data_IF_113551204289
#
_entry.id   IF_113551204289
#
_cell.length_a   1.000
_cell.length_b   1.000
_cell.length_c   1.000
_cell.angle_alpha   90.00
_cell.angle_beta   90.00
_cell.angle_gamma   90.00
#
_symmetry.space_group_name_H-M   'P 1'
#
loop_
_entity.id
_entity.type
_entity.pdbx_description
1 polymer ?
#
# COMPACT_ATOMS: atom_id res chain seq x y z
N UNK A 1 -16.20 5.42 8.94
CA UNK A 1 -15.38 5.72 8.87
C UNK A 1 -14.57 4.81 7.72
N UNK A 2 -14.22 5.51 6.68
CA UNK A 2 -13.41 3.98 6.09
C UNK A 2 -11.90 4.47 6.01
N UNK A 3 -10.98 3.36 6.36
CA UNK A 3 -9.87 3.03 6.37
C UNK A 3 -9.15 2.91 4.84
N UNK A 4 -8.32 3.64 4.50
CA UNK A 4 -7.63 2.84 2.73
C UNK A 4 -5.99 2.99 3.59
N UNK A 5 -5.45 1.71 3.27
CA UNK A 5 -4.24 1.40 3.33
C UNK A 5 -3.73 0.94 1.46
N UNK A 6 -2.52 2.12 1.67
CA UNK A 6 -2.15 1.95 0.72
C UNK A 6 -0.68 1.72 0.33
N UNK A 7 -0.15 0.27 -0.16
CA UNK A 7 0.90 0.03 -0.25
C UNK A 7 2.13 1.07 -1.36
N UNK A 8 3.33 1.18 -1.10
CA UNK A 8 4.35 1.83 -1.16
C UNK A 8 4.81 1.38 -2.76
N UNK A 9 5.81 0.36 -2.39
CA UNK A 9 6.24 0.00 -3.57
C UNK A 9 5.69 -0.75 -4.78
N UNK A 10 5.71 -0.88 -5.80
CA UNK A 10 4.93 -1.13 -6.99
C UNK A 10 3.38 -0.65 -7.09
N UNK A 11 2.85 0.16 -5.53
CA UNK A 11 1.65 0.60 -5.71
C UNK A 11 1.44 2.50 -5.90
N UNK A 12 2.39 3.20 -4.57
CA UNK A 12 2.03 4.72 -4.65
C UNK A 12 3.82 5.27 -5.59
N UNK A 13 4.49 4.55 -4.91
CA UNK A 13 6.12 4.22 -5.77
C UNK A 13 6.30 3.25 -7.16
N UNK A 14 6.93 3.93 -8.06
CA UNK A 14 7.09 2.70 -9.37
C UNK A 14 8.47 1.42 -8.42
N UNK A 15 7.88 0.05 -8.83
CA UNK A 15 8.50 -0.81 -8.63
C UNK A 15 9.50 -0.71 -9.64
N UNK A 16 11.23 -0.54 -8.81
CA UNK A 16 11.99 -0.70 -10.26
C UNK A 16 12.58 -2.59 -9.79
N UNK A 17 12.69 -3.04 -10.75
CA UNK A 17 13.40 -5.13 -10.48
C UNK A 17 15.09 -4.25 -9.92
N UNK A 18 15.50 -4.98 -9.07
CA UNK A 18 16.49 -5.36 -8.33
C UNK A 18 16.99 -6.30 -7.41
N UNK A 19 18.28 -6.46 -7.64
CA UNK A 19 19.23 -7.71 -6.48
C UNK A 19 19.51 -7.29 -5.41
N UNK A 20 18.62 -7.56 -4.23
CA UNK A 20 19.01 -7.63 -2.48
C UNK A 20 20.55 -6.82 -1.87
N UNK A 21 21.16 -6.54 -3.22
CA UNK A 21 22.50 -5.56 -2.93
C UNK A 21 22.19 -4.25 -2.96
N UNK A 22 21.30 -4.16 -3.51
CA UNK A 22 20.36 -2.60 -4.62
C UNK A 22 19.71 -2.57 -3.88
N UNK A 23 18.65 -3.14 -3.56
CA UNK A 23 17.34 -3.16 -2.37
C UNK A 23 18.20 -2.80 -0.85
N UNK A 24 19.06 -3.34 -0.49
CA UNK A 24 19.63 -2.68 0.31
C UNK A 24 20.94 -1.44 0.53
N UNK A 25 21.17 -0.59 -0.80
CA UNK A 25 21.95 0.02 -1.08
C UNK A 25 21.11 1.56 -0.30
N UNK A 26 21.82 2.77 0.21
CA UNK A 26 21.38 3.76 0.05
C UNK A 26 20.05 4.57 -0.54
N UNK A 27 19.56 4.98 -0.55
CA UNK A 27 18.68 5.74 -1.29
C UNK A 27 17.53 5.21 -2.65
N UNK A 28 17.71 3.91 -2.10
CA UNK A 28 17.42 3.04 -3.28
C UNK A 28 15.84 3.64 -3.36
N UNK A 29 14.85 3.26 -2.25
CA UNK A 29 13.89 3.40 -1.99
C UNK A 29 13.18 4.82 -2.09
N UNK A 30 14.46 5.85 -1.85
CA UNK A 30 14.05 7.38 -1.51
C UNK A 30 14.01 7.73 -3.08
N UNK A 31 14.59 7.23 -4.30
CA UNK A 31 14.82 7.50 -5.81
C UNK A 31 13.95 6.62 -6.50
N UNK A 32 13.00 6.42 -6.15
CA UNK A 32 11.79 5.22 -6.85
C UNK A 32 10.89 6.49 -7.01
N UNK A 33 10.49 6.82 -8.38
CA UNK A 33 9.59 7.79 -9.17
C UNK A 33 8.27 7.13 -8.51
N UNK A 34 7.46 8.25 -8.60
CA UNK A 34 5.88 7.90 -8.04
C UNK A 34 4.97 7.37 -9.08
N UNK A 35 4.80 6.72 -8.64
CA UNK A 35 3.47 6.22 -9.46
C UNK A 35 1.85 7.48 -9.45
N UNK A 36 2.19 8.30 -10.11
CA UNK A 36 1.64 10.06 -10.44
C UNK A 36 -0.01 9.58 -9.95
N UNK A 37 -0.60 9.06 -11.12
CA UNK A 37 -2.03 8.94 -10.73
C UNK A 37 -2.50 8.53 -9.49
N UNK A 38 -2.14 7.36 -9.46
CA UNK A 38 -2.84 6.61 -8.33
C UNK A 38 -2.24 7.74 -6.82
N UNK A 39 -1.36 7.89 -6.65
CA UNK A 39 -0.23 9.08 -5.77
C UNK A 39 -1.38 9.90 -5.30
N UNK A 40 -1.25 10.89 -6.41
CA UNK A 40 -2.06 12.17 -6.44
C UNK A 40 -4.08 12.10 -5.56
N UNK A 41 -4.56 10.18 -6.36
CA UNK A 41 -5.70 10.16 -6.20
C UNK A 41 -5.67 10.14 -4.00
N UNK A 42 -4.61 8.96 -3.97
CA UNK A 42 -3.92 8.74 -2.44
C UNK A 42 -4.07 10.31 -1.28
N UNK A 43 -3.41 11.24 -1.92
CA UNK A 43 -3.27 12.48 -1.58
C UNK A 43 -4.41 13.69 -1.31
N UNK A 44 -5.18 13.01 -2.60
CA UNK A 44 -6.73 13.91 -2.57
C UNK A 44 -8.06 13.22 -1.63
N UNK A 45 -7.56 11.95 -1.11
CA UNK A 45 -8.72 11.21 -0.48
C UNK A 45 -8.05 11.23 1.33
N UNK A 46 -6.82 11.89 1.37
CA UNK A 46 -5.99 11.86 2.33
C UNK A 46 -6.79 13.27 3.02
N UNK A 47 -7.28 14.06 2.42
CA UNK A 47 -7.99 15.54 2.89
C UNK A 47 -9.72 15.60 3.22
N UNK A 48 -9.66 14.42 3.32
CA UNK A 48 -11.36 14.08 3.20
C UNK A 48 -11.75 13.35 4.72
N UNK A 49 -12.52 14.39 5.26
CA UNK A 49 -12.60 13.79 7.03
C UNK A 49 -13.10 12.70 6.96
N UNK A 50 -13.75 12.02 6.06
CA UNK A 50 -14.51 10.58 6.24
C UNK A 50 -13.64 9.69 6.29
N UNK A 51 -12.64 9.79 5.47
CA UNK A 51 -11.70 8.84 5.16
C UNK A 51 -10.39 8.98 5.44
N UNK A 52 -9.62 7.97 6.75
CA UNK A 52 -8.87 7.93 7.08
C UNK A 52 -7.55 7.41 5.92
N UNK A 53 -6.56 7.92 5.66
CA UNK A 53 -5.83 6.94 4.55
C UNK A 53 -4.16 7.27 4.78
N UNK A 54 -3.62 5.27 4.50
CA UNK A 54 -2.10 5.17 5.45
C UNK A 54 -1.21 4.65 4.44
N UNK A 55 -0.16 4.23 4.54
CA UNK A 55 0.65 4.28 3.32
C UNK A 55 1.36 2.84 4.69
N UNK A 56 1.46 1.48 3.84
CA UNK A 56 1.07 0.54 4.53
C UNK A 56 2.67 -0.30 3.82
N UNK A 57 3.66 -0.14 4.23
CA UNK A 57 4.51 -1.35 3.23
C UNK A 57 6.10 -1.91 4.47
N UNK A 58 6.02 -2.62 3.60
CA UNK A 58 6.90 -3.69 4.15
C UNK A 58 8.37 -3.16 4.11
N UNK A 59 9.62 -3.07 5.04
CA UNK A 59 10.91 -2.62 5.04
C UNK A 59 11.82 -3.67 5.47
N UNK A 60 13.35 -3.82 4.72
CA UNK A 60 13.99 -4.67 5.02
C UNK A 60 15.17 -3.91 6.14
N UNK A 61 15.73 -4.72 7.47
CA UNK A 61 16.35 -4.58 7.94
C UNK A 61 18.24 -4.16 7.56
N UNK A 62 18.69 -3.97 8.46
CA UNK A 62 19.80 -4.20 8.45
C UNK A 62 20.19 -2.81 7.16
N UNK A 63 19.74 -2.13 7.09
CA UNK A 63 19.89 -1.33 5.52
C UNK A 63 19.29 0.66 5.90
N UNK A 64 19.36 1.40 5.01
CA UNK A 64 18.44 2.49 5.05
C UNK A 64 17.08 2.31 4.71
N UNK A 65 16.31 0.76 4.17
CA UNK A 65 15.23 1.28 3.94
C UNK A 65 14.02 1.96 4.37
N UNK A 66 14.16 1.99 5.85
CA UNK A 66 12.76 2.76 6.55
C UNK A 66 13.26 3.98 6.30
N UNK A 67 14.27 4.61 6.42
CA UNK A 67 14.22 5.85 6.50
C UNK A 67 14.16 6.68 5.22
N UNK A 68 14.28 5.55 3.92
CA UNK A 68 14.85 6.04 2.90
C UNK A 68 13.08 5.97 2.20
N UNK A 69 12.57 5.30 2.91
CA UNK A 69 10.95 5.47 2.49
C UNK A 69 9.78 6.50 3.02
N UNK A 70 10.39 6.44 4.55
CA UNK A 70 10.12 7.80 5.80
C UNK A 70 10.27 8.94 4.68
N UNK A 71 11.56 9.51 3.89
CA UNK A 71 12.04 10.63 3.59
C UNK A 71 11.08 10.84 2.19
N UNK A 72 10.54 9.19 1.16
CA UNK A 72 9.81 9.56 0.18
C UNK A 72 8.53 9.98 0.61
N UNK A 73 8.12 8.84 1.63
CA UNK A 73 6.55 10.24 2.03
C UNK A 73 6.93 11.29 2.10
N UNK A 74 7.80 11.56 2.99
CA UNK A 74 7.50 13.23 3.53
C UNK A 74 7.89 14.27 2.26
N UNK A 75 8.64 13.61 0.98
CA UNK A 75 8.47 14.39 -0.33
C UNK A 75 7.48 14.10 -0.88
N UNK A 76 7.07 12.96 -1.37
CA UNK A 76 6.07 12.91 -2.34
C UNK A 76 4.93 12.71 -1.40
N UNK A 77 4.37 12.52 -0.47
CA UNK A 77 2.92 12.56 0.12
C UNK A 77 2.89 12.54 1.57
N UNK A 78 3.43 14.26 1.54
CA UNK A 78 3.12 14.45 3.37
C UNK A 78 1.99 15.12 3.94
N UNK A 79 0.91 15.13 3.03
CA UNK A 79 -0.74 14.95 3.20
C UNK A 79 -1.09 13.76 4.28
N UNK A 80 -0.35 12.19 3.82
CA UNK A 80 -0.16 11.19 4.65
C UNK A 80 0.77 10.61 5.57
N UNK A 81 -0.22 11.38 6.58
CA UNK A 81 0.84 11.14 7.91
C UNK A 81 0.67 9.71 8.41
N UNK A 82 -0.59 9.03 8.93
CA UNK A 82 -0.38 7.44 9.17
C UNK A 82 0.34 6.89 8.14
N UNK A 83 1.55 6.13 9.01
CA UNK A 83 2.58 5.36 8.32
C UNK A 83 2.59 3.83 8.94
N UNK A 84 2.40 2.76 8.40
CA UNK A 84 2.64 1.12 9.08
C UNK A 84 3.48 0.95 8.01
N UNK A 85 5.16 1.02 8.17
CA UNK A 85 6.18 0.47 7.72
C UNK A 85 6.03 -1.32 9.00
N UNK A 86 6.18 -2.20 8.17
CA UNK A 86 6.09 -3.31 8.68
C UNK A 86 7.70 -4.50 8.46
N UNK A 87 8.31 -4.62 9.23
CA UNK A 87 9.21 -6.12 8.86
C UNK A 87 9.01 -6.93 7.41
N UNK A 88 9.83 -7.35 6.65
CA UNK A 88 10.08 -7.62 5.58
C UNK A 88 9.12 -9.06 6.10
N UNK A 89 8.19 -9.72 5.65
CA UNK A 89 7.96 -11.28 5.30
C UNK A 89 6.31 -10.94 6.43
N UNK A 90 6.35 -9.94 7.33
CA UNK A 90 5.13 -9.71 8.32
C UNK A 90 3.87 -9.95 7.54
N UNK A 91 2.85 -10.26 8.13
CA UNK A 91 1.73 -10.36 7.39
C UNK A 91 1.25 -9.14 7.77
N UNK A 92 0.78 -7.84 6.83
CA UNK A 92 0.38 -6.71 6.84
C UNK A 92 -1.42 -6.85 7.60
N UNK A 93 -2.27 -7.49 7.23
CA UNK A 93 -3.27 -7.52 8.03
C UNK A 93 -3.67 -7.62 9.68
N UNK A 94 -2.82 -8.72 10.05
CA UNK A 94 -2.48 -9.32 10.96
C UNK A 94 -1.53 -7.68 11.80
N UNK A 95 -0.80 -7.11 11.40
CA UNK A 95 -0.04 -5.97 11.99
C UNK A 95 -1.06 -4.94 12.10
N UNK A 96 -1.83 -4.53 11.02
CA UNK A 96 -2.90 -3.61 10.90
C UNK A 96 -3.69 -3.53 12.50
N UNK A 97 -4.33 -5.35 12.20
CA UNK A 97 -5.39 -5.73 13.25
C UNK A 97 -4.97 -5.63 15.16
N UNK A 98 -3.61 -5.61 14.82
CA UNK A 98 -2.93 -5.26 16.35
C UNK A 98 -3.05 -3.55 16.54
N UNK A 99 -2.80 -2.69 15.82
CA UNK A 99 -2.39 -1.33 15.88
C UNK A 99 -3.54 -0.65 16.01
N UNK A 100 -4.83 -1.41 14.95
CA UNK A 100 -6.42 -0.98 15.55
C UNK A 100 -6.79 -1.44 16.73
N UNK A 101 -6.45 -2.77 17.16
CA UNK A 101 -6.79 -3.52 18.66
C UNK A 101 -8.40 -3.96 17.98
N UNK A 102 -7.99 -4.99 16.90
CA UNK A 102 -9.22 -5.39 16.35
C UNK A 102 -8.84 -6.79 16.00
N UNK A 103 -10.21 -7.80 16.06
CA UNK A 103 -9.99 -9.52 16.13
C UNK A 103 -10.31 -9.36 14.78
N UNK A 104 -10.66 -9.00 13.93
CA UNK A 104 -10.92 -8.78 12.62
C UNK A 104 -10.51 -7.67 11.62
N UNK A 105 -10.69 -7.04 10.49
CA UNK A 105 -10.93 -6.22 9.61
C UNK A 105 -12.46 -6.49 9.05
N UNK A 106 -12.96 -4.99 8.76
CA UNK A 106 -14.08 -4.91 7.56
C UNK A 106 -13.83 -4.68 6.73
N UNK A 107 -15.35 -4.47 5.80
CA UNK A 107 -15.15 -4.14 4.48
C UNK A 107 -14.53 -2.71 4.08
N UNK A 108 -14.81 -1.47 5.45
CA UNK A 108 -14.56 0.15 5.55
C UNK A 108 -13.04 -0.09 6.06
N UNK A 109 -12.36 -1.23 6.25
CA UNK A 109 -10.79 -1.48 5.72
C UNK A 109 -9.94 -1.90 4.41
N UNK A 110 -9.92 -1.05 4.05
CA UNK A 110 -9.41 -1.18 2.60
C UNK A 110 -7.61 -1.86 2.30
N UNK A 111 -7.66 -2.66 1.49
CA UNK A 111 -6.49 -2.48 1.39
C UNK A 111 -5.57 -2.35 -0.26
N UNK A 112 -5.27 -1.36 -1.21
CA UNK A 112 -4.69 -0.96 -2.31
C UNK A 112 -3.29 -1.78 -2.36
N UNK A 113 -2.97 -2.80 -3.24
CA UNK A 113 -2.07 -3.16 -3.11
C UNK A 113 -1.36 -3.87 -4.21
N UNK A 114 -0.66 -4.02 -4.97
CA UNK A 114 0.13 -5.11 -6.24
C UNK A 114 0.96 -6.44 -5.70
N UNK A 115 0.60 -6.80 -4.68
CA UNK A 115 1.32 -8.12 -4.15
C UNK A 115 0.40 -8.94 -3.98
N UNK A 116 0.14 -9.60 -4.48
CA UNK A 116 -1.36 -11.15 -4.10
C UNK A 116 -1.23 -11.46 -3.01
N UNK A 117 -0.62 -12.13 -2.52
CA UNK A 117 0.03 -12.40 -1.10
C UNK A 117 -0.94 -11.34 -0.18
N UNK A 118 -0.51 -10.25 0.00
CA UNK A 118 -0.85 -9.21 0.73
C UNK A 118 -2.51 -9.12 0.97
N UNK A 119 -2.99 -8.97 -0.65
CA UNK A 119 -4.12 -9.15 -0.90
C UNK A 119 -5.00 -10.23 -0.38
N UNK A 120 -4.26 -11.41 -0.76
CA UNK A 120 -5.33 -12.65 0.22
C UNK A 120 -5.31 -12.76 1.31
N UNK A 121 -4.15 -12.59 2.26
CA UNK A 121 -4.06 -12.37 3.32
C UNK A 121 -5.14 -11.35 3.88
N UNK A 122 -5.20 -9.89 3.85
CA UNK A 122 -6.29 -9.07 3.75
C UNK A 122 -7.31 -9.30 3.77
N UNK A 123 -7.83 -10.28 2.55
CA UNK A 123 -9.37 -10.63 2.55
C UNK A 123 -9.36 -11.72 3.43
N UNK A 124 -8.71 -12.64 4.05
CA UNK A 124 -9.19 -13.93 4.48
C UNK A 124 -9.23 -13.20 6.29
N UNK A 125 -8.80 -12.04 7.11
CA UNK A 125 -9.17 -11.39 7.75
C UNK A 125 -10.37 -10.44 7.89
N UNK A 126 -10.97 -10.99 6.56
CA UNK A 126 -12.47 -9.79 6.50
C UNK A 126 -12.07 -8.79 6.05
N UNK A 127 -10.95 -7.82 5.39
CA UNK A 127 -10.94 -6.69 4.87
C UNK A 127 -11.33 -6.42 3.60
N UNK A 128 -11.48 -5.55 2.99
CA UNK A 128 -11.49 -5.36 1.37
C UNK A 128 -10.17 -5.45 0.81
N UNK A 129 -10.01 -6.07 -0.21
CA UNK A 129 -8.60 -6.06 -0.97
C UNK A 129 -8.96 -5.74 -2.46
N UNK A 130 -7.67 -4.78 -3.03
CA UNK A 130 -8.13 -4.34 -4.31
C UNK A 130 -6.82 -4.43 -5.43
N UNK A 131 -6.41 -4.79 -6.01
CA UNK A 131 -5.46 -5.22 -6.32
C UNK A 131 -4.80 -3.92 -7.67
N UNK A 132 -4.14 -2.96 -6.79
CA UNK A 132 -3.49 -2.00 -8.33
C UNK A 132 -2.71 -3.24 -9.31
N UNK A 133 -2.80 -2.41 -10.30
CA UNK A 133 -2.16 -2.83 -11.83
C UNK A 133 -1.15 -2.12 -12.59
N UNK A 134 -0.12 -2.35 -12.03
CA UNK A 134 1.22 -0.96 -12.21
C UNK A 134 1.61 -1.58 -13.42
N UNK A 135 1.45 -2.44 -14.51
CA UNK A 135 2.08 -2.95 -15.82
C UNK A 135 3.16 -3.99 -15.66
N UNK A 136 3.64 -4.23 -14.67
CA UNK A 136 4.57 -4.97 -14.07
C UNK A 136 4.21 -6.48 -13.71
N UNK A 137 2.99 -6.25 -12.52
CA UNK A 137 2.55 -7.32 -12.23
C UNK A 137 1.87 -8.45 -13.06
N UNK A 138 2.78 -9.70 -12.92
CA UNK A 138 2.01 -11.23 -13.60
C UNK A 138 2.64 -12.20 -13.51
N UNK A 139 3.91 -12.24 -12.50
CA UNK A 139 4.80 -13.39 -12.31
C UNK A 139 4.41 -14.18 -10.50
N UNK A 140 3.26 -13.98 -10.26
CA UNK A 140 2.88 -14.45 -8.87
C UNK A 140 1.87 -14.86 -8.40
N UNK A 141 1.44 -15.33 -7.31
CA UNK A 141 0.30 -15.87 -6.76
C UNK A 141 -0.97 -15.24 -7.45
N UNK A 142 -2.14 -15.79 -7.91
CA UNK A 142 -2.86 -15.34 -8.47
C UNK A 142 -4.20 -14.34 -7.34
N UNK A 143 -4.59 -13.27 -7.57
CA UNK A 143 -5.58 -12.81 -6.68
C UNK A 143 -6.80 -12.96 -7.57
N UNK A 144 -8.05 -13.31 -6.63
CA UNK A 144 -8.90 -13.89 -7.23
C UNK A 144 -9.90 -12.11 -5.97
N UNK A 145 -10.28 -11.16 -7.25
CA UNK A 145 -11.07 -10.05 -7.09
C UNK A 145 -10.86 -9.01 -7.47
N UNK A 146 -11.13 -7.68 -7.25
CA UNK A 146 -11.31 -6.51 -7.92
C UNK A 146 -9.81 -5.90 -8.01
N UNK A 147 -9.46 -5.40 -9.27
CA UNK A 147 -8.46 -5.35 -9.49
C UNK A 147 -8.29 -3.88 -10.28
N UNK A 148 -7.74 -3.26 -10.79
CA UNK A 148 -7.51 -1.68 -11.63
C UNK A 148 -5.90 -1.10 -11.75
N UNK A 149 -5.85 -0.99 -13.03
CA UNK A 149 -5.12 -0.01 -12.90
C UNK A 149 -5.38 1.28 -13.47
N UNK A 150 -6.63 2.00 -13.39
CA UNK A 150 -7.26 3.01 -13.63
C UNK A 150 -7.64 3.69 -12.05
N UNK A 151 -7.66 5.12 -12.10
CA UNK A 151 -7.93 5.71 -10.82
C UNK A 151 -9.06 5.85 -10.40
N UNK A 152 -9.88 5.92 -12.03
CA UNK A 152 -11.53 6.61 -11.81
C UNK A 152 -12.54 4.63 -11.44
N UNK A 153 -11.96 4.02 -11.87
CA UNK A 153 -12.07 2.68 -11.34
C UNK A 153 -11.94 2.41 -10.03
N UNK A 154 -10.63 2.44 -9.64
CA UNK A 154 -10.54 2.48 -7.97
C UNK A 154 -11.18 3.28 -7.65
N UNK A 155 -11.46 4.58 -7.54
CA UNK A 155 -12.88 5.13 -6.82
C UNK A 155 -14.10 4.61 -6.68
N UNK A 156 -14.75 4.33 -7.90
CA UNK A 156 -16.18 3.39 -7.75
C UNK A 156 -15.61 1.81 -7.29
N UNK A 157 -14.64 1.55 -7.08
CA UNK A 157 -14.30 0.18 -6.22
C UNK A 157 -14.39 0.48 -4.62
N UNK A 158 -13.71 1.66 -4.51
CA UNK A 158 -13.96 2.19 -3.12
C UNK A 158 -14.84 2.71 -2.45
N UNK A 159 -15.62 2.93 -3.01
CA UNK A 159 -16.82 3.76 -3.40
C UNK A 159 -18.26 2.72 -3.40
N UNK A 160 -18.02 1.29 -3.88
CA UNK A 160 -19.25 0.32 -3.82
C UNK A 160 -19.75 -0.14 -2.86
N UNK A 161 -19.42 0.55 -1.48
CA UNK A 161 -19.37 0.05 -0.27
C UNK A 161 -20.38 1.03 0.41
N UNK A 162 -21.94 0.70 0.07
CA UNK A 162 -23.32 1.10 0.97
C UNK A 162 -24.23 0.25 0.67
#
# INVERSE_FOLDING_TARGET
MKRIFFDLDGTLAEWKEAGMRELKSRGYFLNLDPQTEILDFARKLAKKDNIEVYILSAFLTDCTALEDKNMWCDMKAPEIKNRNFVLNGTNKALSVMKILQKKSLTDEDILVDDYSKNLNEWKKYGGKAIKWLNGKNGRGLKFEGPRTGNVDELARLISSVA
#
